data_IF_939224316183
#
_entry.id   IF_939224316183
#
_cell.length_a   1.000
_cell.length_b   1.000
_cell.length_c   1.000
_cell.angle_alpha   90.00
_cell.angle_beta   90.00
_cell.angle_gamma   90.00
#
_symmetry.space_group_name_H-M   'P 1'
#
loop_
_entity.id
_entity.type
_entity.pdbx_description
1 polymer ?
#
# COMPACT_ATOMS: atom_id res chain seq x y z
N UNK A 1 16.44 -25.81 8.76
CA UNK A 1 16.03 -25.70 7.04
C UNK A 1 16.02 -24.33 6.87
N UNK A 2 16.61 -24.17 5.75
CA UNK A 2 16.61 -22.12 5.07
C UNK A 2 15.50 -21.24 5.57
N UNK A 3 14.32 -21.86 5.66
CA UNK A 3 12.92 -21.36 5.99
C UNK A 3 13.04 -21.24 7.47
N UNK A 4 13.53 -21.71 8.32
CA UNK A 4 13.40 -21.93 9.86
C UNK A 4 14.71 -20.52 10.21
N UNK A 5 15.47 -20.21 9.51
CA UNK A 5 17.00 -19.11 9.79
C UNK A 5 16.50 -18.24 9.15
N UNK A 6 15.53 -17.99 7.97
CA UNK A 6 15.11 -16.71 7.63
C UNK A 6 14.00 -16.42 8.29
N UNK A 7 13.16 -17.02 9.41
CA UNK A 7 12.08 -17.00 10.07
C UNK A 7 12.47 -16.28 11.27
N UNK A 8 13.66 -16.65 12.05
CA UNK A 8 14.48 -16.64 13.07
C UNK A 8 15.13 -14.81 13.12
N UNK A 9 16.21 -14.66 11.70
CA UNK A 9 16.42 -13.74 11.33
C UNK A 9 15.80 -12.63 10.93
N UNK A 10 14.41 -12.39 10.18
CA UNK A 10 12.61 -11.59 10.46
C UNK A 10 12.47 -11.55 11.51
N UNK A 11 12.23 -12.48 12.44
CA UNK A 11 11.75 -11.76 14.16
C UNK A 11 12.79 -10.98 14.58
N UNK A 12 13.65 -11.40 14.18
CA UNK A 12 14.97 -10.52 14.92
C UNK A 12 15.32 -9.35 14.69
N UNK A 13 15.17 -8.83 13.23
CA UNK A 13 14.73 -7.69 12.95
C UNK A 13 14.07 -6.80 13.34
N UNK A 14 12.63 -7.41 13.19
CA UNK A 14 11.34 -7.07 13.84
C UNK A 14 11.66 -6.41 15.54
N UNK A 15 12.20 -7.30 16.11
CA UNK A 15 12.18 -7.28 17.35
C UNK A 15 13.28 -6.08 17.66
N UNK A 16 14.19 -5.43 16.57
CA UNK A 16 15.22 -4.08 16.66
C UNK A 16 14.70 -3.19 16.37
N UNK A 17 14.02 -3.17 15.07
CA UNK A 17 13.40 -2.26 14.33
C UNK A 17 11.56 -2.51 14.35
N UNK A 18 10.92 -2.01 15.51
CA UNK A 18 9.33 -2.25 15.52
C UNK A 18 8.91 -1.30 14.26
N UNK A 19 9.52 -0.41 13.85
CA UNK A 19 8.72 0.65 13.31
C UNK A 19 9.08 0.23 11.54
N UNK A 20 9.89 -0.80 11.15
CA UNK A 20 10.39 -1.41 9.69
C UNK A 20 8.86 -2.14 9.27
N UNK A 21 8.31 -2.35 8.48
CA UNK A 21 7.21 -2.75 7.50
C UNK A 21 7.88 -4.13 7.06
N UNK A 22 9.14 -4.03 6.38
CA UNK A 22 9.78 -4.89 5.61
C UNK A 22 10.04 -6.80 6.16
N UNK A 23 10.54 -6.94 7.41
CA UNK A 23 10.30 -7.89 8.38
C UNK A 23 9.04 -8.77 8.06
N UNK A 24 8.01 -7.91 8.44
CA UNK A 24 6.72 -8.40 8.62
C UNK A 24 5.95 -8.57 6.81
N UNK A 25 6.17 -8.28 5.56
CA UNK A 25 6.25 -8.56 4.84
C UNK A 25 7.05 -9.49 4.18
N UNK A 26 8.17 -9.61 4.35
CA UNK A 26 9.18 -10.73 3.88
C UNK A 26 8.27 -12.12 4.60
N UNK A 27 8.07 -12.32 5.56
CA UNK A 27 7.32 -13.35 6.66
C UNK A 27 6.08 -13.73 6.02
N UNK A 28 5.28 -12.39 5.51
CA UNK A 28 4.35 -12.96 4.63
C UNK A 28 4.30 -13.67 3.30
N UNK A 29 5.23 -13.30 2.44
CA UNK A 29 5.67 -14.07 1.38
C UNK A 29 6.24 -15.54 1.48
N UNK A 30 6.94 -15.67 2.78
CA UNK A 30 7.09 -17.04 3.19
C UNK A 30 6.01 -17.83 3.85
N UNK A 31 5.15 -17.42 4.30
CA UNK A 31 4.22 -17.87 4.86
C UNK A 31 3.24 -18.85 3.55
N UNK A 32 3.09 -17.58 2.63
CA UNK A 32 2.30 -18.11 1.47
C UNK A 32 2.80 -19.29 0.60
N UNK A 33 4.36 -18.80 0.62
CA UNK A 33 5.21 -19.87 0.20
C UNK A 33 4.89 -21.20 0.67
N UNK A 34 4.83 -21.48 1.98
CA UNK A 34 4.52 -22.69 3.19
C UNK A 34 2.65 -23.25 3.01
N UNK A 35 1.81 -22.81 2.09
CA UNK A 35 0.74 -22.91 2.28
C UNK A 35 -0.12 -22.46 3.24
N UNK A 36 0.39 -21.26 3.99
CA UNK A 36 -0.07 -20.58 5.21
C UNK A 36 -0.96 -19.47 5.33
N UNK A 37 -1.64 -19.04 4.41
CA UNK A 37 -1.93 -17.91 3.90
C UNK A 37 -2.56 -17.28 4.99
N UNK A 38 -3.26 -17.75 6.38
CA UNK A 38 -4.08 -16.99 6.92
C UNK A 38 -2.73 -16.17 8.08
N UNK A 39 -1.52 -17.13 8.22
CA UNK A 39 -0.58 -16.88 9.22
C UNK A 39 -0.37 -15.70 8.11
N UNK A 40 0.03 -15.91 6.61
CA UNK A 40 0.44 -14.59 5.88
C UNK A 40 0.05 -13.64 5.60
N UNK A 41 -1.02 -13.49 5.96
CA UNK A 41 -2.59 -12.70 6.04
C UNK A 41 -2.17 -11.78 7.58
N UNK A 42 -2.13 -12.84 8.58
CA UNK A 42 -1.58 -11.54 9.89
C UNK A 42 0.06 -10.89 9.88
N UNK A 43 0.55 -11.66 8.94
CA UNK A 43 1.72 -10.65 8.96
C UNK A 43 1.73 -9.35 8.43
N UNK A 44 1.06 -9.65 6.96
CA UNK A 44 0.97 -8.52 6.25
C UNK A 44 -0.17 -7.09 6.64
N UNK A 45 -0.83 -7.93 7.55
CA UNK A 45 -1.67 -6.78 8.26
C UNK A 45 -0.97 -6.14 8.96
N UNK A 46 0.55 -6.69 9.45
CA UNK A 46 1.14 -6.44 10.66
C UNK A 46 1.72 -5.17 9.98
N UNK A 47 2.61 -5.37 8.87
CA UNK A 47 3.41 -4.58 7.84
C UNK A 47 2.81 -3.55 7.68
N UNK A 48 1.50 -3.39 6.99
CA UNK A 48 0.75 -2.59 6.67
C UNK A 48 0.36 -1.39 7.47
N UNK A 49 -0.12 -1.83 8.65
CA UNK A 49 -0.53 -1.40 9.58
C UNK A 49 1.01 -0.11 10.56
N UNK A 50 2.01 0.17 9.84
CA UNK A 50 3.03 0.78 9.66
C UNK A 50 2.58 2.13 9.07
N UNK A 51 2.07 1.98 7.75
CA UNK A 51 2.38 3.17 6.74
C UNK A 51 1.03 3.25 6.09
N UNK A 52 0.08 2.62 6.05
CA UNK A 52 -1.38 2.32 5.53
C UNK A 52 -2.20 2.37 6.22
N UNK A 53 -2.74 3.70 6.30
CA UNK A 53 -3.95 4.11 6.77
C UNK A 53 -4.87 4.60 5.93
N UNK A 54 -6.44 3.86 5.74
CA UNK A 54 -7.33 3.78 4.75
C UNK A 54 -8.22 5.38 5.38
N UNK A 55 -8.68 5.43 6.37
CA UNK A 55 -8.90 6.71 7.17
C UNK A 55 -8.35 8.02 6.82
N UNK A 56 -6.93 8.02 6.88
CA UNK A 56 -6.00 8.76 7.18
C UNK A 56 -6.55 10.09 5.85
N UNK A 57 -7.02 9.60 5.06
CA UNK A 57 -7.08 10.58 3.69
C UNK A 57 -8.39 11.49 4.06
N UNK A 58 -8.90 11.30 4.88
CA UNK A 58 -10.19 12.19 5.34
C UNK A 58 -10.55 12.90 6.15
N UNK A 59 -9.52 14.01 6.82
CA UNK A 59 -9.86 15.01 8.01
C UNK A 59 -10.53 15.90 7.34
N UNK A 60 -11.77 16.00 7.06
CA UNK A 60 -12.49 17.47 7.23
C UNK A 60 -12.33 18.19 8.20
N UNK A 61 -12.07 19.72 8.37
CA UNK A 61 -11.09 20.68 9.14
C UNK A 61 -12.59 20.14 10.70
N UNK A 62 -12.04 20.09 11.80
CA UNK A 62 -12.65 20.87 13.26
C UNK A 62 -12.12 21.99 13.27
N UNK A 63 -12.49 23.25 12.57
CA UNK A 63 -12.39 24.21 13.42
C UNK A 63 -13.39 24.06 14.47
N UNK A 64 -12.78 24.55 15.61
CA UNK A 64 -13.37 25.81 16.99
C UNK A 64 -13.59 24.94 18.45
N UNK A 65 -12.95 25.20 19.03
CA UNK A 65 -14.07 26.03 20.25
C UNK A 65 -12.88 27.03 20.96
N UNK A 66 -12.67 27.97 20.58
CA UNK A 66 -12.57 29.30 21.50
C UNK A 66 -13.69 28.85 22.78
N UNK A 67 -12.78 28.93 24.12
CA UNK A 67 -13.48 28.98 25.32
C UNK A 67 -12.35 29.63 25.96
N UNK A 68 -12.81 31.16 26.07
CA UNK A 68 -12.26 32.13 26.82
C UNK A 68 -13.20 31.74 28.37
N UNK A 69 -12.23 31.56 29.38
CA UNK A 69 -12.41 32.06 30.40
C UNK A 69 -11.43 32.43 31.56
N UNK A 70 -11.32 33.61 31.72
CA UNK A 70 -10.28 34.46 32.50
C UNK A 70 -9.84 34.31 33.67
N UNK A 71 -8.66 35.09 34.08
CA UNK A 71 -8.58 35.33 35.51
C UNK A 71 -8.13 34.04 36.58
N UNK A 72 -6.87 34.35 37.17
CA UNK A 72 -5.97 35.51 38.01
C UNK A 72 -4.81 34.78 38.27
N UNK A 73 -3.84 35.96 38.18
CA UNK A 73 -2.35 35.72 39.06
C UNK A 73 -1.94 34.71 39.97
N UNK A 74 -0.77 33.94 39.65
CA UNK A 74 0.12 33.63 40.88
C UNK A 74 1.92 33.87 39.76
N UNK A 75 2.56 34.14 40.40
CA UNK A 75 3.73 35.30 40.24
C UNK A 75 4.60 33.59 40.14
N UNK A 76 5.61 32.88 39.44
CA UNK A 76 6.36 32.19 39.40
C UNK A 76 7.39 32.15 38.40
N UNK A 77 8.24 33.00 38.87
CA UNK A 77 9.95 32.52 38.73
C UNK A 77 10.67 32.12 36.95
N UNK A 78 11.87 32.96 36.84
CA UNK A 78 12.52 32.20 35.53
C UNK A 78 12.79 31.18 35.42
N UNK A 79 12.06 30.50 34.85
CA UNK A 79 13.44 29.32 34.40
C UNK A 79 13.53 28.70 32.76
N UNK A 80 14.90 28.90 32.90
CA UNK A 80 14.94 28.32 31.94
C UNK A 80 13.97 27.43 31.05
N UNK A 81 14.42 28.21 29.38
CA UNK A 81 14.70 26.94 28.14
C UNK A 81 13.32 27.11 27.44
N UNK A 82 13.63 27.76 26.42
CA UNK A 82 13.07 27.24 25.00
C UNK A 82 12.99 25.91 24.72
N UNK A 83 11.50 25.19 25.00
CA UNK A 83 11.04 24.56 24.89
C UNK A 83 9.86 24.83 23.70
N UNK A 84 10.31 25.63 22.34
CA UNK A 84 9.11 25.49 21.42
C UNK A 84 8.89 23.90 20.77
N UNK A 85 7.87 23.52 21.41
CA UNK A 85 7.26 22.28 21.11
C UNK A 85 7.03 22.36 19.70
N UNK A 86 8.14 22.07 18.77
CA UNK A 86 7.90 22.00 17.34
C UNK A 86 7.62 20.37 17.29
N UNK A 87 5.88 20.75 16.91
CA UNK A 87 5.74 19.34 16.55
C UNK A 87 5.92 19.00 15.20
N UNK A 88 7.21 18.86 14.98
CA UNK A 88 7.66 17.95 13.61
C UNK A 88 6.84 17.25 14.06
N UNK A 89 5.76 16.84 13.07
CA UNK A 89 4.96 16.28 12.01
C UNK A 89 5.72 15.41 11.70
N UNK A 90 5.65 14.04 12.45
CA UNK A 90 6.80 12.99 11.58
C UNK A 90 6.27 12.93 10.94
N UNK A 91 6.79 13.21 9.80
CA UNK A 91 6.92 12.87 8.06
C UNK A 91 6.35 11.31 8.31
N UNK A 92 5.32 11.17 7.31
CA UNK A 92 4.43 9.57 7.70
C UNK A 92 5.55 9.09 5.84
N UNK A 93 6.31 8.51 6.21
CA UNK A 93 7.99 8.53 5.35
C UNK A 93 6.97 6.79 4.93
N UNK A 94 6.40 7.14 3.95
CA UNK A 94 5.75 6.03 3.11
C UNK A 94 7.19 4.91 2.64
N UNK A 95 6.48 3.40 2.72
CA UNK A 95 7.79 2.60 2.10
C UNK A 95 8.07 3.06 0.53
N UNK A 96 9.48 2.23 0.61
CA UNK A 96 10.02 2.76 -1.56
C UNK A 96 8.40 1.98 -2.21
N UNK A 97 8.42 2.87 -3.15
CA UNK A 97 7.48 2.61 -4.39
C UNK A 97 7.18 0.94 -4.49
N UNK A 98 8.33 0.24 -4.73
CA UNK A 98 8.42 -1.16 -5.34
C UNK A 98 8.14 -1.91 -3.88
N UNK A 99 8.41 -1.88 -2.82
CA UNK A 99 7.45 -2.35 -1.68
C UNK A 99 6.13 -2.56 -1.68
N UNK A 100 5.26 -1.11 -1.89
CA UNK A 100 4.03 -1.04 -1.73
C UNK A 100 3.52 -1.96 -3.30
N UNK A 101 4.29 -2.03 -3.94
CA UNK A 101 3.80 -2.66 -5.59
C UNK A 101 3.24 -4.37 -4.94
N UNK A 102 4.72 -4.89 -4.16
CA UNK A 102 4.85 -6.34 -3.43
C UNK A 102 3.98 -6.48 -2.65
N UNK A 103 3.28 -5.46 -1.93
CA UNK A 103 1.85 -5.09 -0.93
C UNK A 103 0.98 -5.69 -1.71
N UNK A 104 0.46 -4.91 -2.68
CA UNK A 104 -0.38 -5.19 -3.68
C UNK A 104 -0.51 -6.52 -4.72
N UNK A 105 0.74 -7.33 -4.40
CA UNK A 105 0.52 -8.56 -5.02
C UNK A 105 0.03 -9.39 -4.49
N UNK A 106 1.19 -9.43 -2.83
CA UNK A 106 0.77 -10.11 -1.82
C UNK A 106 -0.46 -10.11 -1.29
N UNK A 107 -1.47 -8.71 -1.67
CA UNK A 107 -2.78 -9.15 -1.22
C UNK A 107 -3.58 -9.21 -2.34
N UNK A 108 -3.21 -9.26 -3.54
CA UNK A 108 -4.23 -10.08 -4.41
C UNK A 108 -4.32 -11.62 -4.55
N UNK A 109 -2.71 -12.39 -4.11
CA UNK A 109 -2.29 -13.57 -3.71
C UNK A 109 -3.62 -13.94 -2.48
N UNK A 110 -3.25 -12.69 -1.37
CA UNK A 110 -4.88 -13.81 -0.19
C UNK A 110 -5.82 -12.90 -0.57
N UNK A 111 -6.58 -14.05 -0.77
CA UNK A 111 -7.91 -13.90 -1.34
C UNK A 111 -9.22 -13.32 0.08
N UNK A 112 -9.70 -12.58 0.14
CA UNK A 112 -10.60 -11.28 0.49
C UNK A 112 -9.88 -10.26 1.11
N UNK A 113 -8.82 -9.95 0.33
CA UNK A 113 -8.32 -8.31 0.34
C UNK A 113 -8.17 -7.39 -1.05
N UNK A 114 -9.28 -7.85 -2.06
CA UNK A 114 -9.13 -6.96 -3.02
C UNK A 114 -9.43 -5.50 -2.85
N UNK A 115 -10.51 -5.13 -1.97
CA UNK A 115 -10.71 -3.82 -1.69
C UNK A 115 -9.61 -3.30 -1.63
N UNK A 116 -8.59 -3.73 -0.55
CA UNK A 116 -7.64 -3.18 0.31
C UNK A 116 -6.42 -3.13 -0.82
N UNK A 117 -6.45 -3.93 -1.77
CA UNK A 117 -5.38 -4.30 -2.88
C UNK A 117 -5.34 -3.40 -3.98
N UNK A 118 -6.94 -2.73 -4.41
CA UNK A 118 -7.33 -1.54 -4.80
C UNK A 118 -6.76 -0.08 -4.27
N UNK A 119 -7.61 0.17 -3.47
CA UNK A 119 -7.15 1.30 -2.30
C UNK A 119 -5.25 1.72 -2.54
N UNK A 120 -4.39 0.67 -2.30
CA UNK A 120 -3.28 0.57 -2.35
C UNK A 120 -2.74 1.01 -3.70
N UNK A 121 -3.41 0.09 -4.87
CA UNK A 121 -2.79 0.40 -5.94
C UNK A 121 -2.96 2.24 -6.40
N UNK A 122 -4.70 2.74 -6.11
CA UNK A 122 -4.71 3.65 -6.30
C UNK A 122 -3.99 4.68 -5.98
N UNK A 123 -3.27 4.76 -4.78
CA UNK A 123 -2.39 5.39 -4.05
C UNK A 123 -1.00 5.37 -5.21
N UNK A 124 -0.49 4.09 -5.45
CA UNK A 124 0.12 4.34 -6.43
C UNK A 124 0.60 4.94 -7.68
N UNK A 125 -0.88 5.06 -7.96
CA UNK A 125 -0.99 5.27 -9.57
C UNK A 125 -0.93 6.72 -9.19
N UNK A 126 -1.50 7.87 -7.93
CA UNK A 126 -1.94 8.95 -7.59
C UNK A 126 -0.10 9.81 -8.19
N UNK A 127 0.81 8.93 -7.32
CA UNK A 127 2.25 9.21 -6.62
C UNK A 127 3.06 9.17 -8.06
N UNK A 128 2.32 7.89 -9.39
CA UNK A 128 3.21 7.88 -10.36
C UNK A 128 2.70 7.22 -11.37
N UNK A 129 1.79 7.93 -11.76
CA UNK A 129 0.98 6.94 -13.99
C UNK A 129 1.64 7.01 -14.65
N UNK A 130 2.69 6.78 -14.86
CA UNK A 130 4.19 6.09 -15.50
C UNK A 130 4.86 5.40 -15.93
N UNK A 131 3.96 4.44 -14.92
CA UNK A 131 4.84 3.02 -14.49
C UNK A 131 3.72 1.80 -15.19
N UNK A 132 3.72 1.34 -16.18
CA UNK A 132 2.91 0.54 -16.72
C UNK A 132 2.83 -0.86 -15.71
N UNK A 133 3.86 -1.25 -15.03
CA UNK A 133 3.20 -2.24 -13.97
C UNK A 133 2.16 -2.02 -13.10
N UNK A 134 2.16 -1.31 -12.14
CA UNK A 134 1.42 -0.44 -11.79
C UNK A 134 -0.01 0.05 -12.65
N UNK A 135 -0.32 0.18 -13.51
CA UNK A 135 -1.86 0.25 -14.23
C UNK A 135 -1.84 -1.35 -14.48
N UNK A 136 -1.26 -2.46 -14.85
CA UNK A 136 -1.61 -3.61 -14.94
C UNK A 136 -1.91 -4.05 -13.46
N UNK A 137 -1.39 -3.92 -12.27
CA UNK A 137 -1.71 -4.11 -11.51
C UNK A 137 -2.91 -3.59 -10.90
N UNK A 138 -2.99 -2.27 -10.97
CA UNK A 138 -4.27 -1.76 -10.60
C UNK A 138 -5.57 -2.49 -11.47
N UNK A 139 -5.66 -3.10 -12.89
CA UNK A 139 -6.29 -3.65 -13.40
C UNK A 139 -6.82 -4.82 -12.92
N UNK A 140 -5.79 -5.52 -12.65
CA UNK A 140 -5.98 -6.84 -11.71
C UNK A 140 -6.79 -6.50 -10.43
N UNK A 141 -6.37 -5.89 -9.81
CA UNK A 141 -7.25 -5.44 -8.39
C UNK A 141 -8.82 -5.05 -9.06
N UNK A 142 -9.09 -4.39 -10.23
CA UNK A 142 -10.39 -4.00 -10.52
C UNK A 142 -10.80 -5.31 -11.14
N UNK A 143 -10.44 -6.12 -11.82
CA UNK A 143 -11.03 -8.04 -12.09
C UNK A 143 -11.09 -8.59 -11.17
N UNK A 144 -10.35 -8.53 -9.97
CA UNK A 144 -10.72 -9.51 -8.88
C UNK A 144 -11.70 -9.11 -8.34
N UNK A 145 -12.14 -7.82 -8.16
CA UNK A 145 -12.89 -6.81 -7.95
C UNK A 145 -14.25 -7.24 -8.42
N UNK A 146 -14.58 -7.55 -9.53
CA UNK A 146 -16.10 -7.90 -10.61
C UNK A 146 -15.79 -6.31 -11.13
N UNK A 147 -14.82 -5.80 -11.34
CA UNK A 147 -15.19 -3.98 -11.73
C UNK A 147 -14.50 -4.12 -13.02
N UNK A 148 -15.46 -5.01 -13.86
CA UNK A 148 -15.07 -5.40 -15.60
C UNK A 148 -14.99 -3.89 -16.29
N UNK A 149 -15.73 -3.27 -15.96
CA UNK A 149 -15.61 -1.91 -17.16
C UNK A 149 -14.62 -0.86 -16.75
N UNK A 150 -14.17 -0.74 -15.32
CA UNK A 150 -13.07 0.12 -15.03
C UNK A 150 -11.83 -0.86 -15.40
N UNK A 151 -11.37 -1.89 -15.09
CA UNK A 151 -10.26 -3.35 -15.41
C UNK A 151 -10.49 -2.37 -16.74
N UNK A 152 -11.46 -2.80 -18.26
CA UNK A 152 -10.69 -2.26 -19.34
C UNK A 152 -10.37 -0.93 -19.64
N UNK A 153 -10.73 0.07 -18.95
CA UNK A 153 -10.61 0.84 -19.05
C UNK A 153 -8.85 1.48 -18.68
N UNK A 154 -8.55 1.01 -17.58
CA UNK A 154 -7.43 0.56 -16.59
C UNK A 154 -6.02 -0.34 -17.84
N UNK A 155 -6.65 -1.21 -18.67
CA UNK A 155 -5.80 -1.67 -19.43
C UNK A 155 -5.63 -1.15 -20.66
N UNK A 156 -6.52 0.04 -21.57
CA UNK A 156 -6.44 1.06 -22.60
C UNK A 156 -5.10 1.71 -21.84
N UNK A 157 -5.67 2.54 -20.62
CA UNK A 157 -4.26 3.35 -20.36
C UNK A 157 -3.40 3.04 -19.78
N UNK A 158 -3.10 2.04 -19.44
CA UNK A 158 -1.67 1.44 -18.91
C UNK A 158 -1.00 0.84 -20.58
N UNK A 159 -1.46 0.38 -21.45
CA UNK A 159 -1.04 0.24 -22.72
C UNK A 159 -0.85 1.12 -23.50
N UNK A 160 -1.21 2.59 -23.09
CA UNK A 160 -1.26 4.25 -23.53
C UNK A 160 0.10 4.79 -23.12
N UNK A 161 0.33 4.61 -21.51
CA UNK A 161 1.70 4.53 -21.05
C UNK A 161 2.78 4.09 -21.13
N UNK A 162 2.55 2.12 -22.35
CA UNK A 162 3.65 1.68 -22.32
C UNK A 162 4.02 2.25 -23.98
N UNK A 163 3.23 2.88 -24.29
CA UNK A 163 3.53 3.22 -25.97
C UNK A 163 4.49 4.42 -25.96
N UNK A 164 3.66 5.52 -24.64
CA UNK A 164 4.16 6.72 -24.61
C UNK A 164 6.02 6.51 -23.73
N UNK A 165 6.29 5.77 -22.74
CA UNK A 165 7.46 5.12 -22.36
C UNK A 165 8.29 4.89 -23.48
N UNK A 166 8.01 4.13 -24.63
CA UNK A 166 8.77 4.05 -26.13
C UNK A 166 9.26 2.35 -25.48
N UNK A 167 8.26 1.47 -24.67
CA UNK A 167 8.17 0.23 -24.59
C UNK A 167 7.86 -0.60 -25.84
N UNK A 168 8.55 -1.96 -26.11
CA UNK A 168 8.22 -2.47 -27.16
C UNK A 168 6.98 -3.27 -27.14
N UNK A 169 6.40 -3.57 -28.17
CA UNK A 169 4.92 -4.33 -28.67
C UNK A 169 5.29 -5.88 -28.06
N UNK A 170 6.87 -6.12 -27.62
CA UNK A 170 6.93 -7.86 -27.36
C UNK A 170 7.49 -7.61 -25.75
N UNK A 171 7.32 -6.65 -25.43
CA UNK A 171 7.17 -6.80 -23.65
C UNK A 171 6.68 -7.41 -22.94
N UNK A 172 7.41 -8.06 -21.98
CA UNK A 172 6.26 -8.65 -21.12
C UNK A 172 5.49 -8.16 -20.78
N UNK A 173 5.38 -6.73 -20.01
CA UNK A 173 4.44 -5.78 -19.54
C UNK A 173 3.74 -6.04 -20.57
N UNK A 174 3.71 -5.82 -21.82
CA UNK A 174 2.55 -5.33 -23.13
C UNK A 174 1.91 -6.08 -22.95
N UNK A 175 2.65 -7.74 -22.83
CA UNK A 175 1.56 -9.14 -23.17
C UNK A 175 0.50 -9.19 -22.21
N UNK A 176 1.24 -8.99 -20.95
CA UNK A 176 0.40 -9.36 -20.01
C UNK A 176 -1.25 -8.22 -20.06
N UNK A 177 -1.29 -7.20 -20.29
CA UNK A 177 -2.01 -5.91 -20.61
C UNK A 177 -2.84 -6.99 -21.78
N UNK A 178 -2.63 -7.52 -22.91
CA UNK A 178 -3.66 -8.34 -23.65
C UNK A 178 -4.15 -9.79 -23.11
N UNK A 179 -3.37 -10.13 -22.67
CA UNK A 179 -3.80 -11.53 -21.35
C UNK A 179 -4.98 -11.13 -20.84
N UNK A 180 -4.16 -10.23 -20.01
CA UNK A 180 -5.58 -9.62 -19.14
C UNK A 180 -7.02 -9.05 -19.23
N UNK A 181 -6.92 -8.26 -20.60
CA UNK A 181 -8.07 -7.98 -21.44
C UNK A 181 -8.99 -9.09 -22.04
N UNK A 182 -8.14 -10.15 -22.49
CA UNK A 182 -9.15 -11.60 -22.70
C UNK A 182 -9.81 -12.12 -21.73
N UNK A 183 -9.09 -12.25 -20.50
CA UNK A 183 -9.42 -12.49 -19.12
C UNK A 183 -10.56 -11.90 -18.23
N UNK A 184 -10.75 -10.79 -18.79
CA UNK A 184 -12.21 -9.81 -18.22
C UNK A 184 -13.12 -9.77 -19.19
N UNK A 185 -13.32 -9.97 -20.61
CA UNK A 185 -13.95 -10.34 -21.14
C UNK A 185 -14.02 -11.78 -21.03
N UNK A 186 -13.76 -12.61 -20.95
CA UNK A 186 -14.41 -14.04 -20.67
C UNK A 186 -14.70 -13.84 -19.58
N UNK A 187 -14.47 -12.94 -18.62
CA UNK A 187 -15.27 -13.05 -16.95
C UNK A 187 -16.63 -12.80 -17.55
N UNK A 188 -16.92 -11.42 -18.36
CA UNK A 188 -18.06 -10.31 -18.60
C UNK A 188 -18.95 -11.65 -19.26
N UNK A 189 -18.37 -12.51 -20.31
CA UNK A 189 -19.31 -13.33 -20.29
C UNK A 189 -19.80 -14.64 -19.90
N UNK A 190 -19.37 -15.07 -18.85
CA UNK A 190 -19.55 -16.02 -18.17
C UNK A 190 -20.72 -15.74 -16.63
N UNK A 191 -20.91 -14.54 -16.67
CA UNK A 191 -21.39 -14.04 -15.67
C UNK A 191 -22.91 -14.08 -15.53
#
# INVERSE_FOLDING_TARGET
SICLEVESLLTRAAAIDSTNPEPAQVLSSLRIEQGRPEEAFAMLRKSMSLWFHPDSSTSPEAHGSEEDVGMESAEVDLTHGTAARGTELEEEQLPAYEFRIETVKLLLELDDTTETALEVAVHLLSENDRVPDTWHLYALCLHAGGNFEDALKAIEDGRRVCKETGMADDDDIFLSFAELEEAVKASMSAG
#
